data_IF_375323283213
#
_entry.id   IF_375323283213
#
_cell.length_a   1.000
_cell.length_b   1.000
_cell.length_c   1.000
_cell.angle_alpha   90.00
_cell.angle_beta   90.00
_cell.angle_gamma   90.00
#
_symmetry.space_group_name_H-M   'P 1'
#
loop_
_entity.id
_entity.type
_entity.pdbx_description
1 polymer ?
#
# COMPACT_ATOMS: atom_id res chain seq x y z
N UNK A 1 14.51 -2.47 -5.56
CA UNK A 1 14.53 -0.82 -5.84
C UNK A 1 14.19 -1.21 -7.26
N UNK A 2 13.91 -0.25 -8.06
CA UNK A 2 13.99 0.15 -9.36
C UNK A 2 15.48 0.49 -9.80
N UNK A 3 16.27 1.21 -9.34
CA UNK A 3 17.83 1.38 -8.86
C UNK A 3 18.25 -0.13 -9.40
N UNK A 4 18.14 -1.40 -8.95
CA UNK A 4 18.85 -2.61 -9.29
C UNK A 4 17.56 -3.50 -9.96
N UNK A 5 17.06 -3.02 -10.60
CA UNK A 5 16.54 -3.15 -11.74
C UNK A 5 16.86 -2.57 -12.78
N UNK A 6 16.43 -1.59 -12.96
CA UNK A 6 17.47 -0.88 -14.20
C UNK A 6 18.69 -1.30 -14.38
N UNK A 7 20.15 -1.50 -13.40
CA UNK A 7 21.08 -2.18 -13.79
C UNK A 7 21.19 -3.21 -14.23
N UNK A 8 20.39 -4.16 -13.50
CA UNK A 8 20.28 -5.61 -14.27
C UNK A 8 19.51 -5.30 -15.68
N UNK A 9 19.15 -4.78 -15.95
CA UNK A 9 18.38 -5.13 -17.32
C UNK A 9 19.38 -3.86 -18.45
N UNK A 10 20.45 -3.36 -17.87
CA UNK A 10 21.39 -2.91 -18.53
C UNK A 10 22.55 -3.87 -19.00
N UNK A 11 22.69 -4.53 -17.68
CA UNK A 11 23.69 -5.45 -17.67
C UNK A 11 23.11 -6.58 -18.64
N UNK A 12 21.75 -6.76 -19.09
CA UNK A 12 21.58 -7.51 -20.25
C UNK A 12 21.29 -7.31 -21.70
N UNK A 13 22.26 -5.42 -21.84
CA UNK A 13 21.99 -4.97 -23.16
C UNK A 13 20.66 -4.33 -23.25
N UNK A 14 20.02 -4.28 -22.52
CA UNK A 14 18.48 -3.30 -22.16
C UNK A 14 18.52 -2.37 -21.86
N UNK A 15 18.33 -0.62 -23.21
CA UNK A 15 19.08 0.58 -22.66
C UNK A 15 17.33 1.11 -22.43
N UNK A 16 16.85 1.36 -21.37
CA UNK A 16 15.88 1.92 -20.65
C UNK A 16 16.28 2.91 -19.46
N UNK A 17 15.06 4.31 -19.97
CA UNK A 17 15.54 5.14 -18.48
C UNK A 17 14.68 4.55 -17.52
N UNK A 18 15.31 5.48 -16.27
CA UNK A 18 14.87 5.06 -15.05
C UNK A 18 13.51 5.73 -14.66
N UNK A 19 13.38 7.39 -15.75
CA UNK A 19 12.05 7.54 -15.77
C UNK A 19 11.17 6.61 -16.64
N UNK A 20 11.13 5.92 -17.37
CA UNK A 20 10.47 5.08 -18.22
C UNK A 20 9.80 3.45 -17.30
N UNK A 21 10.96 3.36 -16.79
CA UNK A 21 10.41 2.22 -15.72
C UNK A 21 9.98 2.54 -14.32
N UNK A 22 10.21 3.74 -14.42
CA UNK A 22 8.87 4.87 -13.06
C UNK A 22 7.67 4.72 -13.43
N UNK A 23 7.39 5.32 -14.86
CA UNK A 23 5.78 5.02 -15.37
C UNK A 23 5.61 3.86 -15.79
N UNK A 24 6.15 2.91 -15.77
CA UNK A 24 5.39 1.52 -16.54
C UNK A 24 5.11 0.89 -14.75
N UNK A 25 5.71 1.25 -13.85
CA UNK A 25 5.46 0.76 -12.70
C UNK A 25 3.69 1.78 -12.02
N UNK A 26 3.96 2.87 -12.22
CA UNK A 26 2.48 3.77 -12.05
C UNK A 26 1.22 3.83 -12.85
N UNK A 27 1.92 2.84 -14.35
CA UNK A 27 0.78 2.51 -15.06
C UNK A 27 0.34 0.93 -14.74
N UNK A 28 1.36 0.15 -14.37
CA UNK A 28 0.89 -0.81 -13.48
C UNK A 28 0.06 -0.85 -12.07
N UNK A 29 0.32 0.07 -11.56
CA UNK A 29 -0.52 0.25 -10.29
C UNK A 29 -2.14 0.81 -10.57
N UNK A 30 -1.92 2.10 -11.34
CA UNK A 30 -3.35 2.00 -12.08
C UNK A 30 -4.27 1.27 -12.49
N UNK A 31 -3.75 0.17 -13.53
CA UNK A 31 -4.22 -0.32 -13.44
C UNK A 31 -4.84 -1.81 -12.10
N UNK A 32 -4.45 -2.31 -11.09
CA UNK A 32 -4.57 -2.80 -10.15
C UNK A 32 -6.15 -1.98 -9.04
N UNK A 33 -5.99 -0.52 -9.04
CA UNK A 33 -6.37 0.43 -8.59
C UNK A 33 -8.04 -0.18 -8.11
N UNK A 34 -8.63 -0.17 -9.32
CA UNK A 34 -9.74 -1.06 -9.12
C UNK A 34 -10.16 -2.29 -8.40
N UNK A 35 -8.97 -3.13 -8.70
CA UNK A 35 -9.14 -4.69 -7.59
C UNK A 35 -9.22 -3.92 -6.16
N UNK A 36 -7.82 -3.15 -6.00
CA UNK A 36 -7.98 -2.40 -4.96
C UNK A 36 -9.10 -2.39 -3.96
N UNK A 37 -10.10 -1.22 -4.85
CA UNK A 37 -11.42 -0.67 -4.25
C UNK A 37 -12.57 -1.67 -4.16
N UNK A 38 -12.31 -2.33 -4.95
CA UNK A 38 -13.49 -3.51 -4.55
C UNK A 38 -13.07 -4.36 -3.72
N UNK A 39 -11.63 -4.92 -3.61
CA UNK A 39 -11.69 -5.98 -1.87
C UNK A 39 -12.01 -4.44 -0.88
N UNK A 40 -11.73 -3.56 -0.69
CA UNK A 40 -12.14 -2.61 -0.12
C UNK A 40 -13.30 -2.34 0.39
N UNK A 41 -14.15 -2.18 -0.46
CA UNK A 41 -15.41 -2.16 -0.36
C UNK A 41 -16.03 -3.51 0.25
N UNK A 42 -15.64 -4.76 -0.13
CA UNK A 42 -16.11 -5.73 -0.01
C UNK A 42 -15.60 -6.34 1.73
N UNK A 43 -14.71 -5.87 2.00
CA UNK A 43 -14.23 -5.80 3.26
C UNK A 43 -14.98 -4.93 4.45
N UNK A 44 -15.35 -4.09 4.06
CA UNK A 44 -16.14 -2.90 4.68
C UNK A 44 -17.66 -3.18 4.72
N UNK A 45 -18.24 -4.43 3.64
CA UNK A 45 -19.35 -5.21 4.17
C UNK A 45 -19.26 -6.65 4.71
N UNK A 46 -18.07 -7.15 5.29
CA UNK A 46 -17.54 -7.85 6.05
C UNK A 46 -18.51 -7.62 7.12
N UNK A 47 -18.04 -9.22 8.26
CA UNK A 47 -18.37 -8.53 9.73
C UNK A 47 -17.18 -8.97 10.73
N UNK A 48 -16.19 -9.31 10.14
CA UNK A 48 -15.11 -9.75 10.73
C UNK A 48 -13.68 -8.92 9.84
N UNK A 49 -13.09 -7.92 10.83
CA UNK A 49 -11.61 -7.96 10.04
C UNK A 49 -10.16 -7.66 11.28
N UNK A 50 -9.46 -8.44 10.55
CA UNK A 50 -8.16 -8.17 11.22
C UNK A 50 -7.54 -7.26 10.65
N UNK A 51 -6.55 -6.28 11.45
CA UNK A 51 -5.67 -5.29 11.23
C UNK A 51 -4.54 -5.12 12.54
N UNK A 52 -3.60 -4.92 11.64
CA UNK A 52 -2.17 -4.94 12.00
C UNK A 52 -1.24 -3.70 11.73
N UNK A 53 -0.81 -3.24 12.51
CA UNK A 53 0.34 -1.44 12.15
C UNK A 53 1.54 -2.32 11.87
N UNK A 54 1.91 -1.80 10.94
CA UNK A 54 3.36 -2.05 10.55
C UNK A 54 3.85 -0.91 9.94
N UNK A 55 5.37 -0.56 11.07
CA UNK A 55 5.80 0.83 10.05
C UNK A 55 6.68 0.77 9.57
N UNK A 56 6.97 1.44 8.18
CA UNK A 56 7.85 1.66 6.95
C UNK A 56 8.36 3.13 7.40
N UNK A 57 9.61 2.94 6.52
CA UNK A 57 10.21 4.28 6.18
C UNK A 57 10.07 4.44 4.48
N UNK A 58 9.49 5.66 4.88
CA UNK A 58 9.05 6.10 2.91
C UNK A 58 9.35 7.69 2.98
N UNK A 59 9.70 7.61 1.96
CA UNK A 59 10.51 9.44 1.44
C UNK A 59 11.64 10.03 2.97
N UNK A 60 12.08 10.60 1.82
CA UNK A 60 13.11 11.51 2.55
C UNK A 60 12.30 13.05 3.38
N UNK A 61 12.76 13.19 4.93
CA UNK A 61 12.19 13.85 5.83
C UNK A 61 13.28 14.88 5.71
N UNK A 62 14.68 14.12 5.30
CA UNK A 62 15.90 15.10 5.63
C UNK A 62 16.96 14.59 4.99
N UNK A 63 18.23 15.35 4.99
CA UNK A 63 19.54 14.27 4.33
C UNK A 63 19.65 13.02 5.59
N UNK A 64 19.54 11.91 5.49
CA UNK A 64 20.14 11.03 6.42
C UNK A 64 18.80 10.36 6.91
N UNK A 65 17.89 10.87 6.75
CA UNK A 65 16.26 10.91 7.94
C UNK A 65 15.35 10.24 6.73
N UNK A 66 14.58 9.42 7.03
CA UNK A 66 13.57 9.11 6.24
C UNK A 66 11.82 9.47 7.15
N UNK A 67 11.21 9.65 6.33
CA UNK A 67 9.78 9.50 6.73
C UNK A 67 9.18 8.62 7.33
N UNK A 68 8.77 8.45 8.73
CA UNK A 68 7.96 7.27 9.02
C UNK A 68 6.60 7.22 8.54
N UNK A 69 6.39 6.34 7.87
CA UNK A 69 4.85 6.00 7.33
C UNK A 69 4.18 4.39 7.67
N UNK A 70 2.68 4.12 7.85
CA UNK A 70 2.43 3.02 8.16
C UNK A 70 1.99 2.66 7.79
N UNK A 71 1.66 0.90 7.12
CA UNK A 71 0.98 0.55 6.54
C UNK A 71 0.00 -0.40 7.37
N UNK A 72 -0.91 -0.15 7.02
CA UNK A 72 -2.17 -1.25 7.70
C UNK A 72 -3.10 -2.38 7.40
N UNK A 73 -1.94 -3.48 7.30
CA UNK A 73 -2.94 -4.48 6.25
C UNK A 73 -4.35 -4.86 7.26
N UNK A 74 -5.23 -4.72 6.43
CA UNK A 74 -6.84 -5.45 6.72
C UNK A 74 -7.12 -6.43 6.03
N UNK A 75 -7.64 -7.42 6.84
CA UNK A 75 -7.70 -8.89 6.32
C UNK A 75 -9.33 -8.96 7.06
N UNK A 76 -10.02 -9.15 5.68
CA UNK A 76 -11.53 -9.88 5.74
C UNK A 76 -11.88 -11.19 6.12
N UNK A 77 -13.18 -11.07 6.64
CA UNK A 77 -13.68 -12.51 6.19
C UNK A 77 -13.42 -13.17 5.58
N UNK A 78 -13.77 -12.80 4.21
CA UNK A 78 -13.51 -13.29 2.66
C UNK A 78 -12.43 -13.66 2.08
N UNK A 79 -11.43 -13.85 2.98
CA UNK A 79 -10.02 -14.10 2.20
C UNK A 79 -9.56 -12.81 1.27
N UNK A 80 -9.80 -11.45 2.00
CA UNK A 80 -9.43 -10.24 1.28
C UNK A 80 -8.62 -9.01 1.76
N UNK A 81 -7.76 -9.19 1.30
CA UNK A 81 -6.42 -8.25 2.21
C UNK A 81 -6.29 -6.58 1.36
N UNK A 82 -6.28 -6.08 1.92
CA UNK A 82 -5.69 -4.32 1.47
C UNK A 82 -4.79 -3.80 2.31
N UNK A 83 -4.03 -2.73 1.86
CA UNK A 83 -2.74 -2.48 2.40
C UNK A 83 -2.57 -0.96 2.19
N UNK A 84 -3.73 -0.06 2.79
CA UNK A 84 -3.60 1.27 3.01
C UNK A 84 -2.56 1.82 3.64
N UNK A 85 -2.10 2.94 3.13
CA UNK A 85 -1.14 3.64 3.83
C UNK A 85 -1.80 5.06 4.22
N UNK A 86 -0.62 5.16 5.54
CA UNK A 86 -1.22 6.28 5.75
C UNK A 86 0.01 6.79 6.77
N UNK A 87 -0.26 8.77 6.51
CA UNK A 87 1.19 9.28 7.02
C UNK A 87 1.50 9.35 8.62
N UNK A 88 0.59 8.90 9.21
CA UNK A 88 0.46 8.81 11.15
C UNK A 88 0.01 7.46 11.48
N UNK A 89 0.12 7.07 12.66
CA UNK A 89 -0.56 6.07 13.44
C UNK A 89 -1.65 5.96 14.32
N UNK A 90 -2.17 7.84 13.83
CA UNK A 90 -3.59 7.78 14.40
C UNK A 90 -4.62 6.97 14.40
N UNK A 91 -4.96 7.02 15.23
CA UNK A 91 -6.61 5.96 15.36
C UNK A 91 -7.55 6.38 14.59
N UNK A 92 -7.71 7.53 14.52
CA UNK A 92 -8.61 8.17 13.11
C UNK A 92 -8.89 7.86 11.69
N UNK A 93 -7.40 7.34 11.47
CA UNK A 93 -7.72 6.15 10.35
C UNK A 93 -8.25 5.44 9.77
N UNK A 94 -8.77 4.96 10.78
CA UNK A 94 -9.07 3.57 10.46
C UNK A 94 -10.62 3.81 10.54
N UNK A 95 -11.45 5.00 11.27
CA UNK A 95 -12.44 5.27 10.57
C UNK A 95 -12.92 5.72 9.51
N UNK A 96 -11.62 6.61 8.94
CA UNK A 96 -11.66 7.12 7.91
C UNK A 96 -11.72 6.24 6.81
N UNK A 97 -11.37 5.26 6.64
CA UNK A 97 -10.90 4.15 5.90
C UNK A 97 -12.09 2.80 6.03
N UNK A 98 -12.84 2.70 6.97
CA UNK A 98 -13.88 1.86 7.34
C UNK A 98 -15.01 2.50 7.45
N UNK A 99 -15.41 3.67 7.35
CA UNK A 99 -16.57 4.32 7.47
C UNK A 99 -17.06 4.11 8.59
N UNK A 100 -18.63 3.74 8.70
CA UNK A 100 -19.69 3.21 9.49
C UNK A 100 -19.44 1.66 9.72
N UNK A 101 -18.85 1.63 9.89
CA UNK A 101 -18.49 -0.11 9.70
C UNK A 101 -18.82 -0.69 11.19
N UNK A 102 -20.14 -1.74 11.02
CA UNK A 102 -20.59 -1.89 12.98
C UNK A 102 -20.39 -3.19 13.02
N UNK A 103 -18.61 -3.99 12.18
CA UNK A 103 -18.61 -5.36 12.65
C UNK A 103 -17.67 -5.44 13.71
N UNK A 104 -17.44 -6.79 13.56
CA UNK A 104 -16.24 -6.61 14.69
C UNK A 104 -14.65 -6.70 14.37
N UNK A 105 -13.85 -5.96 15.35
CA UNK A 105 -12.77 -5.55 14.86
C UNK A 105 -11.57 -6.59 16.05
N UNK A 106 -10.79 -7.09 15.10
CA UNK A 106 -9.76 -8.29 15.66
C UNK A 106 -8.31 -7.28 15.97
N UNK A 107 -8.22 -7.21 16.84
CA UNK A 107 -6.65 -6.40 16.54
C UNK A 107 -5.81 -7.12 17.74
#
# INVERSE_FOLDING_TARGET
PLYRQHQRLADAGIDVSRGWLTQLVHRGALLVEPIYTAQLASIREGSVIAMDETPIKAGRKGRGKMKTAYYWPIYGDRDEVVFPWFSSRAGPNVPALLGDYSGTLLS
#
